data_IF_485323905051
#
_entry.id   IF_485323905051
#
_cell.length_a   1.000
_cell.length_b   1.000
_cell.length_c   1.000
_cell.angle_alpha   90.00
_cell.angle_beta   90.00
_cell.angle_gamma   90.00
#
_symmetry.space_group_name_H-M   'P 1'
#
loop_
_entity.id
_entity.type
_entity.pdbx_description
1 polymer ?
#
# COMPACT_ATOMS: atom_id res chain seq x y z
N UNK A 1 34.74 -8.73 5.61
CA UNK A 1 35.44 -9.01 6.49
C UNK A 1 35.68 -9.98 7.23
N UNK A 2 36.33 -10.53 6.95
CA UNK A 2 36.55 -12.12 7.25
C UNK A 2 37.88 -11.70 8.67
N UNK A 3 36.94 -12.11 9.68
CA UNK A 3 37.94 -12.49 11.13
C UNK A 3 36.65 -12.89 12.00
N UNK A 4 36.45 -14.01 12.23
CA UNK A 4 36.50 -14.40 13.33
C UNK A 4 35.37 -15.92 13.50
N UNK A 5 36.47 -16.67 12.82
CA UNK A 5 36.08 -18.57 12.76
C UNK A 5 37.29 -19.14 12.95
N UNK A 6 37.91 -19.02 14.48
CA UNK A 6 38.93 -19.61 14.91
C UNK A 6 39.45 -19.62 16.40
N UNK A 7 38.56 -20.20 17.16
CA UNK A 7 38.46 -20.13 18.70
C UNK A 7 37.63 -20.85 18.88
N UNK A 8 37.37 -22.16 18.58
CA UNK A 8 36.65 -23.28 19.47
C UNK A 8 36.94 -24.66 18.98
N UNK A 9 38.29 -24.69 18.80
CA UNK A 9 38.91 -26.02 18.45
C UNK A 9 39.85 -26.81 19.65
N UNK A 10 39.86 -25.92 20.97
CA UNK A 10 41.10 -26.20 21.56
C UNK A 10 40.68 -26.37 22.75
N UNK A 11 39.76 -26.98 23.36
CA UNK A 11 39.09 -27.24 24.79
C UNK A 11 38.53 -28.81 25.05
N UNK A 12 38.76 -29.93 24.11
CA UNK A 12 38.11 -30.85 24.61
C UNK A 12 39.27 -32.34 24.61
N UNK A 13 40.25 -31.83 24.71
CA UNK A 13 41.69 -32.88 24.69
C UNK A 13 42.39 -33.24 25.98
N UNK A 14 41.68 -33.00 27.16
CA UNK A 14 42.76 -32.98 28.20
C UNK A 14 41.82 -33.38 29.54
N UNK A 15 40.40 -34.14 29.48
CA UNK A 15 39.95 -34.90 30.23
C UNK A 15 39.70 -36.68 30.34
N UNK A 16 41.04 -37.55 30.05
CA UNK A 16 40.87 -38.79 29.71
C UNK A 16 42.36 -39.39 29.93
N UNK A 17 42.65 -38.56 31.43
CA UNK A 17 43.88 -39.46 32.13
C UNK A 17 43.10 -39.06 33.73
N UNK A 18 42.37 -39.89 34.10
CA UNK A 18 42.53 -40.43 35.49
C UNK A 18 41.35 -41.18 35.89
N UNK A 19 41.62 -42.09 36.45
CA UNK A 19 41.01 -42.86 37.07
C UNK A 19 41.51 -44.49 36.46
N UNK A 20 42.89 -45.07 37.10
CA UNK A 20 42.69 -46.69 37.15
C UNK A 20 42.82 -46.60 38.63
N UNK A 21 41.53 -46.93 39.01
CA UNK A 21 41.38 -47.92 40.60
C UNK A 21 40.23 -48.52 40.11
N UNK A 22 40.66 -49.82 40.93
CA UNK A 22 39.80 -51.24 40.43
C UNK A 22 38.22 -50.94 40.48
N UNK A 23 37.66 -51.09 39.26
CA UNK A 23 36.44 -50.52 39.61
C UNK A 23 35.98 -52.53 39.88
N UNK A 24 35.55 -52.85 40.80
CA UNK A 24 34.89 -53.93 41.41
C UNK A 24 33.86 -54.14 40.63
N UNK A 25 33.61 -55.09 39.21
CA UNK A 25 33.27 -56.05 38.46
C UNK A 25 31.83 -56.75 38.93
N UNK A 26 31.75 -56.72 40.36
CA UNK A 26 30.89 -57.43 40.84
C UNK A 26 29.73 -56.68 41.58
N UNK A 27 29.93 -55.02 41.16
CA UNK A 27 28.88 -53.88 41.21
C UNK A 27 28.14 -53.87 40.44
N UNK A 28 28.70 -53.53 39.16
CA UNK A 28 27.79 -53.29 38.08
C UNK A 28 27.80 -54.48 36.57
N UNK A 29 26.74 -55.25 37.18
CA UNK A 29 26.66 -56.01 36.26
C UNK A 29 25.37 -55.09 34.74
N UNK A 30 26.17 -55.15 33.59
CA UNK A 30 25.24 -54.03 32.95
C UNK A 30 23.97 -53.89 32.58
N UNK A 31 22.90 -53.59 33.48
CA UNK A 31 21.53 -53.49 33.56
C UNK A 31 21.26 -53.79 31.85
N UNK A 32 21.14 -55.18 31.59
CA UNK A 32 20.14 -55.29 29.87
C UNK A 32 18.78 -55.11 30.34
N UNK A 33 18.67 -53.95 30.02
CA UNK A 33 17.36 -53.57 29.50
C UNK A 33 16.93 -54.43 28.66
N UNK A 34 15.73 -54.93 28.87
CA UNK A 34 15.42 -56.00 27.46
C UNK A 34 15.20 -54.67 26.55
N UNK A 35 15.86 -54.83 25.48
CA UNK A 35 15.77 -54.04 24.56
C UNK A 35 13.74 -53.86 24.06
N UNK A 36 13.52 -52.75 24.31
CA UNK A 36 12.31 -52.33 23.44
C UNK A 36 12.08 -53.41 22.29
N UNK A 37 10.94 -54.06 22.71
CA UNK A 37 10.18 -55.01 20.45
C UNK A 37 10.21 -53.56 20.10
N UNK A 38 11.05 -53.36 18.75
CA UNK A 38 10.84 -52.28 18.09
C UNK A 38 9.62 -52.58 17.73
N UNK A 39 8.69 -51.40 17.67
CA UNK A 39 7.10 -51.28 17.26
C UNK A 39 7.59 -51.21 15.72
N UNK A 40 6.33 -52.27 15.24
CA UNK A 40 6.22 -52.18 13.75
C UNK A 40 6.29 -50.78 13.28
N UNK A 41 6.97 -49.92 12.53
CA UNK A 41 6.67 -48.72 12.05
C UNK A 41 5.32 -48.79 10.89
N UNK A 42 4.33 -48.46 11.70
CA UNK A 42 2.75 -47.88 10.43
C UNK A 42 3.56 -47.48 8.57
N UNK A 43 2.89 -48.65 7.54
CA UNK A 43 3.09 -47.70 6.53
C UNK A 43 1.84 -47.27 6.32
N UNK A 44 2.10 -45.52 6.13
CA UNK A 44 1.00 -44.71 6.03
C UNK A 44 1.29 -43.46 5.08
N UNK A 45 0.76 -43.35 4.22
CA UNK A 45 0.74 -42.12 3.08
C UNK A 45 -0.06 -41.00 2.99
N UNK A 46 0.15 -39.66 3.26
CA UNK A 46 -0.62 -38.66 2.77
C UNK A 46 -1.04 -38.66 1.32
N UNK A 47 -2.07 -38.16 1.09
CA UNK A 47 -2.46 -37.78 -0.48
C UNK A 47 -2.80 -36.36 -0.24
N UNK A 48 -2.51 -35.30 -1.37
CA UNK A 48 -3.22 -34.31 -1.24
C UNK A 48 -4.99 -34.63 -1.87
N UNK A 49 -5.38 -33.46 -1.69
CA UNK A 49 -6.88 -33.77 -2.51
C UNK A 49 -6.84 -32.52 -3.19
N UNK A 50 -8.10 -32.15 -4.32
CA UNK A 50 -8.38 -31.67 -5.13
C UNK A 50 -8.12 -30.12 -4.04
N UNK A 51 -8.37 -28.70 -5.25
CA UNK A 51 -8.75 -27.41 -4.62
C UNK A 51 -9.83 -27.18 -3.58
N UNK A 52 -9.37 -26.31 -2.89
CA UNK A 52 -10.17 -25.88 -1.36
C UNK A 52 -10.24 -24.55 -1.80
N UNK A 53 -11.75 -24.07 -1.52
CA UNK A 53 -12.10 -22.68 -1.85
C UNK A 53 -12.65 -22.13 0.16
N UNK A 54 -12.05 -21.89 0.47
CA UNK A 54 -12.28 -21.40 1.49
C UNK A 54 -13.34 -20.16 1.86
N UNK A 55 -13.42 -19.42 0.88
CA UNK A 55 -14.88 -18.49 0.59
C UNK A 55 -16.59 -19.26 0.54
N UNK A 56 -16.62 -20.61 0.23
CA UNK A 56 -17.49 -21.35 0.39
C UNK A 56 -17.49 -22.64 1.61
N UNK A 57 -16.21 -22.62 1.93
CA UNK A 57 -16.01 -23.72 3.07
C UNK A 57 -16.72 -23.70 4.54
N UNK A 58 -17.43 -24.67 4.94
CA UNK A 58 -17.36 -24.42 6.53
C UNK A 58 -16.33 -24.40 7.45
N UNK A 59 -16.91 -25.10 8.97
CA UNK A 59 -15.60 -24.79 10.13
C UNK A 59 -14.65 -25.74 9.58
N UNK A 60 -14.71 -26.21 9.13
CA UNK A 60 -13.56 -27.78 8.71
C UNK A 60 -13.51 -27.98 7.19
N UNK A 61 -12.06 -28.09 6.52
CA UNK A 61 -12.09 -28.41 5.12
C UNK A 61 -11.06 -30.13 5.67
N UNK A 62 -10.76 -30.75 4.46
CA UNK A 62 -10.15 -32.05 4.21
C UNK A 62 -8.63 -31.33 3.27
N UNK A 63 -7.91 -31.77 4.13
CA UNK A 63 -6.70 -31.27 3.00
C UNK A 63 -5.74 -32.52 2.56
N UNK A 64 -6.27 -33.45 3.64
CA UNK A 64 -5.59 -34.48 2.81
C UNK A 64 -6.54 -36.02 3.18
N UNK A 65 -5.86 -37.25 2.37
CA UNK A 65 -6.52 -38.37 3.17
C UNK A 65 -5.54 -39.30 3.11
N UNK A 66 -5.61 -40.08 3.91
CA UNK A 66 -4.51 -41.49 4.12
C UNK A 66 -4.70 -42.47 3.54
N UNK A 67 -3.86 -43.02 2.93
CA UNK A 67 -3.61 -44.49 2.50
C UNK A 67 -3.05 -44.99 3.62
N UNK A 68 -3.77 -46.24 4.12
CA UNK A 68 -3.02 -47.12 5.06
C UNK A 68 -2.51 -48.55 4.42
N UNK A 69 -1.71 -48.82 4.13
CA UNK A 69 -0.86 -50.23 3.44
C UNK A 69 -1.12 -51.12 4.54
N UNK A 70 -0.34 -50.72 5.93
CA UNK A 70 -0.48 -51.53 7.05
C UNK A 70 -0.38 -50.72 7.96
N UNK A 71 -0.80 -51.32 9.54
CA UNK A 71 -0.86 -50.87 10.65
C UNK A 71 -0.28 -52.07 11.70
N UNK A 72 0.08 -51.87 12.76
CA UNK A 72 0.97 -52.64 13.64
C UNK A 72 -0.55 -53.59 14.78
N UNK A 73 -0.93 -54.83 14.43
CA UNK A 73 -2.37 -55.32 15.17
C UNK A 73 -2.56 -54.92 16.78
N UNK A 74 -3.50 -54.40 16.84
CA UNK A 74 -4.07 -53.66 18.08
C UNK A 74 -3.33 -52.10 18.41
N UNK A 75 -2.94 -51.40 16.84
CA UNK A 75 -2.65 -49.90 16.79
C UNK A 75 -3.62 -49.22 16.60
N UNK A 76 -3.96 -47.98 17.51
CA UNK A 76 -4.45 -47.11 16.32
C UNK A 76 -3.91 -45.58 16.09
N UNK A 77 -4.12 -45.10 14.65
CA UNK A 77 -3.71 -43.57 13.98
C UNK A 77 -4.09 -42.84 15.39
N UNK A 78 -3.81 -41.88 15.59
CA UNK A 78 -3.55 -40.54 16.66
C UNK A 78 -3.07 -39.57 16.35
N UNK A 79 -3.03 -38.39 17.07
CA UNK A 79 -2.54 -37.38 16.59
C UNK A 79 -1.59 -36.89 15.29
N UNK A 80 -2.58 -36.87 14.47
CA UNK A 80 -2.59 -36.24 12.96
C UNK A 80 -2.29 -34.63 13.48
N UNK A 81 -0.96 -34.46 12.44
CA UNK A 81 -0.84 -32.63 12.41
C UNK A 81 0.00 -32.62 10.92
N UNK A 82 -0.51 -31.71 10.14
CA UNK A 82 -0.41 -30.83 9.08
C UNK A 82 0.56 -30.22 9.45
N UNK A 83 2.36 -29.89 9.40
CA UNK A 83 2.93 -28.99 9.73
C UNK A 83 3.56 -28.43 8.07
N UNK A 84 3.57 -27.21 8.21
CA UNK A 84 3.96 -26.27 6.68
C UNK A 84 5.39 -25.86 6.86
N UNK A 85 6.02 -26.02 5.88
CA UNK A 85 7.56 -26.05 5.54
C UNK A 85 7.80 -24.29 6.10
N UNK A 86 7.08 -23.73 5.39
CA UNK A 86 7.33 -21.93 5.18
C UNK A 86 6.57 -21.54 6.16
N UNK A 87 6.21 -21.90 6.83
CA UNK A 87 5.48 -20.95 7.73
C UNK A 87 5.97 -21.75 9.66
N UNK A 88 6.81 -22.42 9.57
CA UNK A 88 6.99 -23.66 10.74
C UNK A 88 5.52 -23.75 11.19
N UNK A 89 4.36 -23.48 11.19
CA UNK A 89 2.93 -24.41 11.98
C UNK A 89 2.55 -25.61 11.64
N UNK A 90 2.54 -25.77 12.86
CA UNK A 90 1.77 -26.81 12.98
C UNK A 90 0.30 -27.05 13.23
N UNK A 91 -0.57 -27.97 12.28
CA UNK A 91 -2.01 -27.92 12.48
C UNK A 91 -2.56 -29.08 12.83
N UNK A 92 -2.95 -29.43 13.92
CA UNK A 92 -4.15 -30.47 14.07
C UNK A 92 -4.90 -30.57 13.19
N UNK A 93 -4.85 -31.91 12.85
CA UNK A 93 -5.89 -32.76 12.03
C UNK A 93 -6.63 -33.99 12.85
N UNK A 94 -8.05 -34.26 12.45
CA UNK A 94 -8.98 -35.40 12.36
C UNK A 94 -8.21 -36.53 11.55
N UNK A 95 -8.41 -37.63 11.92
CA UNK A 95 -7.92 -38.86 11.13
C UNK A 95 -8.52 -39.52 9.91
N UNK A 96 -9.68 -38.04 9.36
CA UNK A 96 -10.03 -37.80 8.28
C UNK A 96 -9.49 -36.96 7.26
N UNK A 97 -8.08 -36.17 7.94
CA UNK A 97 -7.38 -35.30 7.34
C UNK A 97 -8.42 -33.85 7.41
N UNK A 98 -8.50 -33.49 8.17
CA UNK A 98 -9.65 -32.57 8.28
C UNK A 98 -9.28 -31.33 9.42
N UNK A 99 -8.87 -30.73 9.24
CA UNK A 99 -8.36 -29.26 9.44
C UNK A 99 -9.60 -28.20 9.89
N UNK A 100 -9.48 -27.07 10.88
CA UNK A 100 -10.00 -25.95 11.00
C UNK A 100 -10.05 -24.95 9.37
N UNK A 101 -11.00 -24.58 8.93
CA UNK A 101 -11.02 -23.92 7.81
C UNK A 101 -9.92 -22.66 8.30
N UNK A 102 -10.30 -21.70 9.66
CA UNK A 102 -9.61 -20.53 10.28
C UNK A 102 -8.17 -20.93 10.34
N UNK A 103 -7.51 -21.71 10.52
CA UNK A 103 -6.65 -22.27 10.73
C UNK A 103 -5.46 -22.51 9.81
N UNK A 104 -5.98 -22.89 8.25
CA UNK A 104 -5.82 -23.10 6.78
C UNK A 104 -5.93 -21.53 6.37
N UNK A 105 -6.64 -20.93 6.25
CA UNK A 105 -6.85 -19.25 6.34
C UNK A 105 -5.79 -18.90 7.10
N UNK A 106 -5.54 -18.42 8.34
CA UNK A 106 -4.20 -18.30 9.00
C UNK A 106 -3.26 -18.41 8.22
N UNK A 107 -2.92 -19.69 7.83
CA UNK A 107 -1.67 -19.91 7.18
C UNK A 107 -1.37 -19.32 5.92
N UNK A 108 -2.39 -19.07 4.93
CA UNK A 108 -2.57 -18.71 3.65
C UNK A 108 -2.43 -17.16 3.90
N UNK A 109 -2.88 -16.76 4.23
CA UNK A 109 -2.96 -15.03 5.20
C UNK A 109 -1.84 -14.87 5.30
N UNK A 110 -0.90 -15.43 6.38
CA UNK A 110 0.51 -15.27 7.23
C UNK A 110 1.57 -15.48 5.65
N UNK A 111 1.36 -16.10 4.85
CA UNK A 111 2.75 -16.45 3.59
C UNK A 111 2.11 -15.42 2.35
N UNK A 112 0.90 -15.45 2.19
CA UNK A 112 1.08 -14.80 0.69
C UNK A 112 -0.19 -13.39 0.74
N UNK A 113 -0.79 -13.37 1.92
CA UNK A 113 -1.75 -12.59 2.30
C UNK A 113 -3.27 -12.38 2.21
N UNK A 114 -4.45 -11.54 2.09
CA UNK A 114 -5.70 -12.18 1.94
C UNK A 114 -6.20 -12.19 0.16
N UNK A 115 -6.01 -11.93 -0.48
CA UNK A 115 -6.05 -11.79 -2.11
C UNK A 115 -6.76 -12.75 -2.49
N UNK A 116 -8.00 -13.39 -3.09
CA UNK A 116 -8.61 -14.53 -3.28
C UNK A 116 -8.15 -14.94 -4.41
N UNK A 117 -7.16 -15.65 -4.58
CA UNK A 117 -6.17 -15.92 -5.32
C UNK A 117 -6.09 -17.43 -4.95
N UNK A 118 -5.93 -18.78 -5.61
CA UNK A 118 -5.50 -20.11 -5.30
C UNK A 118 -3.94 -19.86 -5.07
N UNK A 119 -3.96 -20.45 -3.77
CA UNK A 119 -2.46 -20.33 -3.68
C UNK A 119 -2.03 -21.80 -3.19
N UNK A 120 -0.78 -22.65 -3.32
CA UNK A 120 -0.18 -24.08 -3.65
C UNK A 120 0.74 -23.78 -1.83
N UNK A 121 0.51 -24.34 -1.17
CA UNK A 121 1.29 -24.65 0.23
C UNK A 121 1.95 -26.08 0.27
N UNK A 122 2.68 -26.50 0.62
CA UNK A 122 3.80 -27.33 1.01
C UNK A 122 3.73 -27.73 2.55
N UNK A 123 3.08 -28.75 2.62
CA UNK A 123 2.94 -29.63 4.46
C UNK A 123 3.54 -30.88 4.58
N UNK A 124 4.05 -31.01 5.62
CA UNK A 124 4.67 -32.82 6.03
C UNK A 124 3.25 -33.06 7.49
N UNK A 125 2.56 -34.74 6.65
CA UNK A 125 1.76 -35.07 7.51
C UNK A 125 2.36 -35.78 8.43
N UNK A 126 2.36 -36.22 9.95
CA UNK A 126 2.90 -37.17 10.18
C UNK A 126 1.37 -37.50 11.77
N UNK A 127 2.12 -38.30 12.61
CA UNK A 127 1.06 -38.47 13.44
C UNK A 127 2.06 -39.93 14.59
N UNK A 128 1.37 -39.89 15.09
CA UNK A 128 1.21 -40.85 16.16
C UNK A 128 0.53 -42.74 16.04
N UNK A 129 1.21 -43.93 15.94
CA UNK A 129 0.57 -44.75 16.60
C UNK A 129 0.52 -45.23 17.83
N UNK A 130 -0.39 -45.61 18.44
CA UNK A 130 -0.50 -45.67 19.85
C UNK A 130 -1.12 -47.34 19.87
N UNK A 131 -0.53 -47.78 20.66
CA UNK A 131 -0.77 -49.62 21.24
C UNK A 131 -0.42 -49.24 22.54
N UNK A 132 -1.09 -49.80 23.85
CA UNK A 132 -0.93 -50.40 25.25
C UNK A 132 -0.63 -49.56 26.00
N UNK A 133 -0.80 -47.77 25.37
CA UNK A 133 -0.06 -46.74 25.76
C UNK A 133 1.44 -46.19 25.74
N UNK A 134 1.66 -46.56 24.81
CA UNK A 134 2.90 -46.15 23.64
C UNK A 134 2.85 -45.92 22.66
N UNK A 135 3.59 -44.70 22.09
CA UNK A 135 3.74 -43.78 20.86
C UNK A 135 4.33 -44.04 20.01
N UNK A 136 4.38 -44.34 19.06
CA UNK A 136 5.28 -44.29 18.16
C UNK A 136 4.85 -43.53 16.74
N UNK A 137 6.10 -42.64 16.69
CA UNK A 137 5.97 -41.52 15.36
C UNK A 137 5.87 -41.66 14.20
N UNK A 138 4.97 -41.64 13.22
CA UNK A 138 5.20 -41.31 11.74
C UNK A 138 4.99 -40.51 10.71
N UNK A 139 5.53 -40.21 9.95
CA UNK A 139 5.91 -39.43 8.67
C UNK A 139 5.10 -40.09 7.68
N UNK A 140 3.80 -39.38 7.29
CA UNK A 140 2.86 -40.15 5.73
C UNK A 140 3.35 -39.14 4.56
N UNK A 141 4.34 -38.35 4.72
CA UNK A 141 5.06 -37.75 3.76
C UNK A 141 4.26 -36.17 2.99
N UNK A 142 5.21 -35.61 2.53
CA UNK A 142 4.75 -34.36 2.19
C UNK A 142 3.39 -34.03 1.16
N UNK A 143 2.64 -33.18 0.87
CA UNK A 143 1.46 -32.94 0.10
C UNK A 143 1.75 -31.65 0.18
N UNK A 144 1.00 -31.42 -1.25
CA UNK A 144 0.51 -30.18 -1.81
C UNK A 144 -0.73 -29.46 -1.31
N UNK A 145 -0.99 -28.44 -0.57
CA UNK A 145 -2.33 -28.37 -0.53
C UNK A 145 -2.58 -26.91 -1.53
N UNK A 146 -3.48 -27.07 -2.04
CA UNK A 146 -3.95 -25.73 -3.14
C UNK A 146 -5.54 -25.37 -2.53
N UNK A 147 -5.15 -24.11 -2.22
CA UNK A 147 -6.37 -23.35 -1.39
C UNK A 147 -5.94 -21.38 -1.93
N UNK A 148 -7.93 -21.51 -1.98
CA UNK A 148 -7.85 -19.94 -2.08
C UNK A 148 -8.59 -19.42 -0.77
N UNK A 149 -7.55 -18.37 -0.10
CA UNK A 149 -8.45 -17.48 0.86
C UNK A 149 -10.03 -17.13 1.13
N UNK A 150 -10.60 -17.11 1.48
CA UNK A 150 -11.82 -16.24 2.00
C UNK A 150 -11.17 -14.61 1.94
N UNK A 151 -11.42 -13.65 0.95
CA UNK A 151 -11.35 -12.32 1.10
C UNK A 151 -12.10 -11.72 1.95
N UNK A 152 -11.76 -10.61 2.49
CA UNK A 152 -12.50 -9.36 2.90
C UNK A 152 -13.77 -8.78 1.65
N UNK A 153 -14.94 -8.59 1.78
CA UNK A 153 -15.68 -7.87 0.71
C UNK A 153 -15.15 -6.80 0.47
N UNK A 154 -14.17 -5.79 -0.44
CA UNK A 154 -14.08 -4.89 -0.81
C UNK A 154 -14.94 -4.66 -1.80
N UNK A 155 -15.34 -3.15 -2.09
CA UNK A 155 -16.09 -2.18 -2.87
C UNK A 155 -14.68 -1.76 -3.44
N UNK A 156 -15.59 -1.42 -5.09
CA UNK A 156 -14.21 -0.81 -5.96
C UNK A 156 -14.87 0.94 -6.19
N UNK A 157 -15.52 1.13 -5.08
CA UNK A 157 -16.47 2.38 -4.53
C UNK A 157 -16.67 3.08 -3.30
N UNK A 158 -16.37 3.85 -2.41
CA UNK A 158 -16.96 4.35 -1.37
C UNK A 158 -16.68 5.69 -1.72
N UNK A 159 -17.85 6.30 -1.00
CA UNK A 159 -18.57 7.70 -0.79
C UNK A 159 -18.35 8.25 0.86
N UNK A 160 -18.27 9.53 1.13
CA UNK A 160 -18.38 10.20 2.69
C UNK A 160 -20.24 10.50 2.03
N UNK A 161 -20.75 10.47 3.34
CA UNK A 161 -22.25 10.12 3.57
C UNK A 161 -22.34 11.05 4.93
N UNK A 162 -23.18 11.89 5.11
CA UNK A 162 -23.21 12.69 6.32
C UNK A 162 -24.17 14.31 6.32
N UNK A 163 -23.86 15.19 7.30
CA UNK A 163 -23.91 16.31 7.22
C UNK A 163 -23.90 17.61 5.80
N UNK A 164 -22.95 16.59 5.26
CA UNK A 164 -22.77 17.14 3.84
C UNK A 164 -23.61 16.85 2.81
N UNK A 165 -24.43 16.25 3.10
CA UNK A 165 -25.46 15.42 1.48
C UNK A 165 -26.61 14.93 2.26
N UNK A 166 -26.64 15.35 3.31
CA UNK A 166 -28.48 16.06 4.24
C UNK A 166 -28.88 14.13 4.46
N UNK A 167 -27.27 13.20 4.87
CA UNK A 167 -27.83 11.95 4.77
C UNK A 167 -28.57 11.53 4.11
N UNK A 168 -28.12 11.52 2.76
CA UNK A 168 -28.62 10.79 1.67
C UNK A 168 -27.85 9.65 1.05
N UNK A 169 -28.44 8.89 1.27
CA UNK A 169 -27.36 7.17 1.25
C UNK A 169 -27.14 7.23 -0.69
N UNK A 170 -27.73 7.62 -0.95
CA UNK A 170 -27.34 7.85 -2.83
C UNK A 170 -26.42 9.00 -2.91
N UNK A 171 -26.28 9.37 -2.42
CA UNK A 171 -25.15 10.60 -2.35
C UNK A 171 -23.98 10.09 -3.08
N UNK A 172 -23.36 10.48 -4.32
CA UNK A 172 -22.07 10.01 -4.77
C UNK A 172 -20.76 11.17 -5.08
N UNK A 173 -21.32 12.72 -4.82
CA UNK A 173 -21.01 13.55 -4.38
C UNK A 173 -19.64 13.64 -3.90
N UNK A 174 -19.00 12.96 -3.21
CA UNK A 174 -18.03 12.77 -2.11
C UNK A 174 -17.66 11.66 -2.02
N UNK A 175 -16.36 11.04 -3.65
CA UNK A 175 -15.73 9.77 -3.45
C UNK A 175 -14.94 9.63 -2.77
N UNK A 176 -14.47 8.30 -2.56
CA UNK A 176 -13.06 8.28 -2.03
C UNK A 176 -12.12 7.99 -3.15
N UNK A 177 -11.11 8.88 -3.16
CA UNK A 177 -9.86 8.10 -3.77
C UNK A 177 -9.18 6.82 -4.11
N UNK A 178 -8.77 6.69 -5.18
CA UNK A 178 -7.96 4.99 -5.19
C UNK A 178 -7.18 5.13 -6.38
N UNK A 179 -6.30 4.73 -6.10
CA UNK A 179 -5.33 3.90 -7.57
C UNK A 179 -5.91 3.28 -8.58
N UNK A 180 -5.01 3.50 -9.40
CA UNK A 180 -5.56 2.49 -10.43
C UNK A 180 -4.93 0.99 -10.33
N UNK A 181 -4.60 0.51 -9.17
CA UNK A 181 -3.95 -0.49 -9.10
C UNK A 181 -5.56 -1.51 -8.50
N UNK A 182 -5.38 -2.77 -8.36
CA UNK A 182 -6.03 -3.61 -8.47
C UNK A 182 -6.66 -3.53 -6.29
N UNK A 183 -7.83 -3.27 -5.92
CA UNK A 183 -7.91 -3.09 -4.73
C UNK A 183 -7.57 -3.88 -3.33
N UNK A 184 -7.24 -5.26 -4.40
CA UNK A 184 -6.44 -6.22 -3.30
C UNK A 184 -5.14 -5.99 -3.52
N UNK A 185 -4.23 -5.07 -3.94
CA UNK A 185 -3.26 -4.47 -4.31
C UNK A 185 -2.89 -3.98 -3.21
N UNK A 186 -3.78 -2.74 -3.09
CA UNK A 186 -3.83 -1.40 -2.89
C UNK A 186 -5.47 -1.34 -2.18
N UNK A 187 -5.47 -1.46 -1.04
CA UNK A 187 -6.75 -1.49 -0.46
C UNK A 187 -7.06 -0.09 0.25
N UNK A 188 -6.36 0.70 -0.25
CA UNK A 188 -6.69 2.24 0.25
C UNK A 188 -7.43 3.13 -0.29
N UNK A 189 -8.24 3.65 0.20
CA UNK A 189 -9.16 4.74 -0.08
C UNK A 189 -9.17 6.00 0.59
N UNK A 190 -9.17 7.12 -0.27
CA UNK A 190 -8.85 8.08 0.66
C UNK A 190 -9.57 9.48 0.16
N UNK A 191 -10.38 10.18 1.57
CA UNK A 191 -10.84 11.46 0.93
C UNK A 191 -10.65 12.81 1.87
N UNK A 192 -10.54 13.85 1.26
CA UNK A 192 -9.93 15.03 1.66
C UNK A 192 -11.45 16.13 1.46
N UNK A 193 -12.19 16.54 2.79
CA UNK A 193 -13.16 17.56 2.81
C UNK A 193 -13.23 18.03 3.82
N UNK A 194 -14.03 19.65 3.67
CA UNK A 194 -13.86 20.68 4.86
C UNK A 194 -15.62 19.81 6.16
N UNK A 195 -15.22 20.05 7.18
CA UNK A 195 -16.28 19.68 7.57
C UNK A 195 -17.01 20.72 7.93
N UNK A 196 -18.16 20.05 7.80
CA UNK A 196 -19.63 21.33 7.64
C UNK A 196 -20.53 20.63 9.17
N UNK A 197 -20.70 21.81 10.09
CA UNK A 197 -21.56 21.58 11.54
C UNK A 197 -22.83 22.45 11.13
N UNK A 198 -24.01 21.60 10.41
CA UNK A 198 -25.06 21.96 9.89
C UNK A 198 -26.33 22.17 11.12
N UNK A 199 -25.91 21.72 11.76
CA UNK A 199 -27.41 21.42 13.00
C UNK A 199 -26.72 22.40 14.38
N UNK A 200 -25.55 22.87 14.55
CA UNK A 200 -24.80 23.63 15.03
C UNK A 200 -24.83 23.25 16.24
N UNK A 201 -24.22 21.87 16.77
CA UNK A 201 -24.15 21.22 17.48
C UNK A 201 -22.41 21.22 18.01
N UNK A 202 -21.45 21.97 17.07
CA UNK A 202 -19.99 22.07 17.31
C UNK A 202 -18.79 21.21 16.27
N UNK A 203 -20.09 19.99 15.64
CA UNK A 203 -19.47 18.99 15.07
C UNK A 203 -19.89 18.54 13.49
N UNK A 204 -19.09 18.29 12.62
CA UNK A 204 -19.37 17.62 11.73
C UNK A 204 -20.11 16.17 11.86
N UNK A 205 -20.88 15.45 11.61
CA UNK A 205 -20.84 14.00 11.23
C UNK A 205 -21.23 13.25 9.83
N UNK A 206 -20.73 12.36 10.49
CA UNK A 206 -20.40 11.10 8.56
C UNK A 206 -20.22 10.08 9.47
N UNK A 207 -20.94 9.33 7.93
CA UNK A 207 -20.75 7.99 7.64
C UNK A 207 -19.70 7.49 6.52
N UNK A 208 -20.12 6.23 6.02
CA UNK A 208 -19.42 5.76 4.63
C UNK A 208 -20.17 4.98 4.32
N UNK A 209 -20.28 4.97 2.87
CA UNK A 209 -21.31 4.24 1.65
C UNK A 209 -20.71 3.80 0.71
N UNK A 210 -21.10 2.41 -0.51
CA UNK A 210 -19.83 1.84 -1.04
C UNK A 210 -20.87 1.52 -2.11
N UNK A 211 -20.64 1.45 -3.45
CA UNK A 211 -21.40 0.83 -4.31
C UNK A 211 -22.93 -0.71 -4.00
N UNK A 212 -22.19 -1.28 -3.24
CA UNK A 212 -23.29 -2.40 -2.38
C UNK A 212 -24.41 -1.95 -1.65
N UNK A 213 -23.70 -0.87 -1.08
CA UNK A 213 -24.95 -0.27 -0.20
C UNK A 213 -26.12 0.49 -0.64
N UNK A 214 -25.84 1.14 -1.49
CA UNK A 214 -26.23 2.13 -2.63
C UNK A 214 -27.62 1.35 -3.45
N UNK A 215 -26.87 0.15 -3.83
CA UNK A 215 -27.49 -0.62 -4.86
C UNK A 215 -28.30 -1.24 -3.60
N UNK A 216 -28.31 -2.03 -2.72
CA UNK A 216 -29.60 -2.17 -1.78
C UNK A 216 -30.06 -1.87 -1.13
N UNK A 217 -29.79 0.09 -0.92
CA UNK A 217 -31.01 0.61 -0.79
C UNK A 217 -31.08 0.22 0.79
N UNK A 218 -29.76 0.09 1.77
CA UNK A 218 -29.97 -0.49 3.05
C UNK A 218 -29.28 0.52 3.70
N UNK A 219 -29.53 0.95 5.01
CA UNK A 219 -28.88 1.23 5.78
C UNK A 219 -28.06 0.63 6.99
N UNK A 220 -28.48 -0.38 7.10
CA UNK A 220 -27.41 -1.79 8.08
C UNK A 220 -26.31 -2.09 6.97
N UNK A 221 -26.11 -1.41 5.74
CA UNK A 221 -24.69 -2.08 5.36
C UNK A 221 -23.51 -0.42 4.88
N UNK A 222 -24.21 0.19 5.74
CA UNK A 222 -23.48 1.68 6.15
C UNK A 222 -22.38 1.97 6.91
N UNK A 223 -21.31 2.04 6.63
CA UNK A 223 -19.87 1.85 7.50
C UNK A 223 -20.06 2.83 8.74
N UNK A 224 -19.58 2.59 9.52
CA UNK A 224 -19.19 3.18 10.90
C UNK A 224 -18.56 2.72 11.58
N UNK A 225 -17.67 3.62 12.77
CA UNK A 225 -16.83 3.60 13.60
C UNK A 225 -17.11 2.33 14.57
N UNK A 226 -16.05 1.65 14.63
CA UNK A 226 -16.79 0.68 16.13
C UNK A 226 -16.46 0.69 17.29
N UNK A 227 -15.69 1.93 17.44
CA UNK A 227 -15.44 2.75 18.32
C UNK A 227 -17.19 3.53 19.35
N UNK A 228 -18.05 2.89 18.39
CA UNK A 228 -19.33 3.60 18.91
C UNK A 228 -20.25 5.61 18.18
N UNK A 229 -21.03 5.31 18.77
CA UNK A 229 -21.59 6.69 18.24
C UNK A 229 -20.85 7.78 18.18
N UNK A 230 -20.37 8.43 17.33
CA UNK A 230 -19.70 10.10 17.76
C UNK A 230 -18.29 9.88 18.89
N UNK A 231 -17.44 8.66 18.93
CA UNK A 231 -16.60 8.43 19.82
C UNK A 231 -15.68 9.56 19.44
N UNK A 232 -15.42 9.96 18.28
CA UNK A 232 -14.38 11.23 17.76
C UNK A 232 -13.18 10.55 17.41
N UNK A 233 -13.16 9.21 18.04
CA UNK A 233 -11.79 8.85 17.58
C UNK A 233 -10.78 8.95 16.72
N UNK A 234 -9.94 9.29 16.52
CA UNK A 234 -9.30 9.33 15.55
C UNK A 234 -8.59 8.44 13.98
N UNK A 235 -8.49 7.41 14.42
CA UNK A 235 -8.10 6.12 13.93
C UNK A 235 -8.91 4.70 15.04
N UNK A 236 -9.18 3.22 14.02
CA UNK A 236 -10.09 2.56 14.64
C UNK A 236 -10.27 1.13 13.95
N UNK A 237 -11.70 0.50 14.02
CA UNK A 237 -12.38 -0.13 13.07
C UNK A 237 -13.15 0.47 12.51
N UNK A 238 -13.76 0.10 11.01
CA UNK A 238 -14.96 0.41 10.14
C UNK A 238 -15.89 -0.62 10.52
N UNK A 239 -17.13 -0.67 10.47
CA UNK A 239 -17.89 -1.97 10.24
C UNK A 239 -19.10 -1.26 9.48
N UNK A 240 -19.89 -2.76 8.76
CA UNK A 240 -21.26 -2.85 8.55
C UNK A 240 -21.87 -2.16 9.79
N UNK A 241 -22.99 -1.17 10.00
CA UNK A 241 -24.21 -0.65 11.04
C UNK A 241 -24.39 -2.00 11.45
N UNK A 242 -24.69 -3.43 10.63
CA UNK A 242 -25.63 -4.13 10.98
C UNK A 242 -25.20 -4.97 11.89
N UNK A 243 -23.53 -4.75 12.33
CA UNK A 243 -22.55 -5.51 12.99
C UNK A 243 -22.24 -4.27 14.45
N UNK A 244 -23.34 -2.98 14.31
CA UNK A 244 -22.73 -2.49 15.27
C UNK A 244 -23.60 -2.59 16.59
N UNK A 245 -23.44 -1.73 17.50
CA UNK A 245 -24.63 -1.61 18.68
C UNK A 245 -25.35 -0.51 18.48
N UNK A 246 -24.64 0.55 17.81
CA UNK A 246 -25.42 1.84 17.38
C UNK A 246 -25.06 2.20 16.18
N UNK A 247 -25.63 3.24 15.83
CA UNK A 247 -25.08 3.80 14.40
C UNK A 247 -23.94 3.65 13.43
N UNK A 248 -22.64 4.05 14.81
CA UNK A 248 -21.37 3.72 14.54
C UNK A 248 -20.74 5.28 13.89
N UNK A 249 -21.49 6.59 14.05
CA UNK A 249 -21.58 7.45 13.13
C UNK A 249 -20.04 8.22 13.26
N UNK A 250 -19.23 8.74 12.34
CA UNK A 250 -18.29 9.50 12.76
C UNK A 250 -18.44 11.08 12.91
N UNK A 251 -17.75 11.34 14.02
CA UNK A 251 -17.52 13.15 14.18
C UNK A 251 -16.44 13.63 14.36
N UNK A 252 -16.37 14.82 13.73
CA UNK A 252 -14.72 15.62 14.10
C UNK A 252 -15.17 16.84 14.84
N UNK A 253 -14.95 17.74 15.12
CA UNK A 253 -15.01 19.15 15.87
C UNK A 253 -14.98 19.99 14.27
N UNK A 254 -15.90 21.19 14.35
CA UNK A 254 -15.73 22.18 14.03
C UNK A 254 -15.73 23.53 14.33
N UNK A 255 -14.29 23.37 15.49
CA UNK A 255 -14.20 24.66 16.23
C UNK A 255 -12.64 25.33 15.42
N UNK A 256 -12.50 24.95 14.49
CA UNK A 256 -11.46 26.16 13.22
C UNK A 256 -10.11 25.40 13.59
N UNK A 257 -9.66 24.31 14.52
CA UNK A 257 -8.67 23.46 14.96
C UNK A 257 -8.46 23.13 13.33
N UNK A 258 -8.93 22.86 12.51
CA UNK A 258 -8.44 22.31 10.94
C UNK A 258 -9.46 22.88 10.21
N UNK A 259 -9.41 22.80 9.07
CA UNK A 259 -9.71 23.46 7.72
C UNK A 259 -10.11 22.89 6.81
N UNK A 260 -9.32 21.05 6.73
CA UNK A 260 -10.15 19.82 5.98
C UNK A 260 -9.60 18.78 7.14
N UNK A 261 -10.49 17.58 6.82
CA UNK A 261 -10.65 16.65 7.50
C UNK A 261 -9.65 15.59 6.12
N UNK A 262 -8.92 14.87 6.55
CA UNK A 262 -8.06 13.43 5.61
C UNK A 262 -8.80 12.57 6.52
N UNK A 263 -9.45 11.46 5.79
CA UNK A 263 -10.37 10.61 6.10
C UNK A 263 -9.61 9.10 5.19
N UNK A 264 -8.61 8.07 5.64
CA UNK A 264 -7.96 7.18 5.08
C UNK A 264 -8.61 5.80 5.60
N UNK A 265 -9.07 5.11 4.08
CA UNK A 265 -10.15 3.87 4.32
C UNK A 265 -8.52 2.76 4.51
N UNK A 266 -8.30 1.46 5.31
CA UNK A 266 -7.82 0.55 4.70
C UNK A 266 -8.74 -0.66 5.07
N UNK A 267 -9.40 -1.31 3.27
CA UNK A 267 -10.22 -1.90 3.48
C UNK A 267 -10.08 -3.77 3.57
N UNK A 268 -8.72 -3.54 3.54
CA UNK A 268 -8.19 -5.08 3.67
C UNK A 268 -8.16 -5.27 5.26
N UNK A 269 -8.21 -4.57 5.87
CA UNK A 269 -8.11 -4.52 7.51
C UNK A 269 -9.34 -4.40 8.15
N UNK A 270 -9.98 -3.71 7.99
CA UNK A 270 -11.50 -2.43 8.17
C UNK A 270 -11.07 -1.91 8.71
N UNK A 271 -9.96 -0.78 8.95
CA UNK A 271 -9.16 0.11 9.41
C UNK A 271 -9.77 1.43 8.93
N UNK A 272 -10.05 2.70 9.79
CA UNK A 272 -10.08 3.95 9.19
C UNK A 272 -8.96 4.90 10.00
N UNK A 273 -8.55 5.89 9.41
CA UNK A 273 -7.67 7.13 9.72
C UNK A 273 -7.90 8.20 9.40
N UNK A 274 -8.48 9.11 10.74
CA UNK A 274 -8.52 10.70 10.19
C UNK A 274 -7.60 11.58 10.81
N UNK A 275 -7.28 12.53 10.01
CA UNK A 275 -6.40 13.02 10.28
C UNK A 275 -7.10 14.90 10.00
N UNK A 276 -6.70 15.98 11.08
CA UNK A 276 -7.02 17.14 10.83
C UNK A 276 -5.88 18.11 10.14
N UNK A 277 -5.88 18.75 8.75
CA UNK A 277 -5.68 19.17 8.19
C UNK A 277 -5.73 20.30 7.82
N UNK A 278 -4.78 21.47 7.78
CA UNK A 278 -4.54 23.12 7.92
C UNK A 278 -4.06 23.77 6.42
N UNK A 279 -3.71 23.04 5.48
CA UNK A 279 -3.36 23.29 4.07
C UNK A 279 -4.19 22.86 3.04
N UNK A 280 -4.69 22.99 2.22
CA UNK A 280 -5.40 23.20 1.21
C UNK A 280 -3.96 21.86 0.42
N UNK A 281 -4.78 20.96 -0.58
CA UNK A 281 -3.73 20.45 -1.96
C UNK A 281 -2.93 20.87 -2.68
N UNK A 282 -3.48 22.39 -2.86
CA UNK A 282 -3.01 23.49 -4.14
C UNK A 282 -2.76 24.80 -3.47
N UNK A 283 -2.03 25.31 -4.23
CA UNK A 283 -2.26 26.44 -4.18
C UNK A 283 -1.47 27.02 -5.79
N UNK A 284 -2.23 28.42 -6.44
CA UNK A 284 -1.89 28.48 -7.75
C UNK A 284 -0.87 29.94 -7.95
N UNK A 285 -0.56 30.15 -8.73
CA UNK A 285 0.39 31.55 -9.44
C UNK A 285 0.24 31.86 -10.23
N UNK A 286 -0.88 33.11 -9.94
CA UNK A 286 -1.58 34.12 -10.90
C UNK A 286 -0.23 35.22 -10.67
N UNK A 287 0.33 35.71 -12.08
CA UNK A 287 0.96 36.73 -12.84
C UNK A 287 1.38 37.16 -14.28
N UNK A 288 2.42 37.77 -14.31
CA UNK A 288 3.25 37.98 -15.71
C UNK A 288 2.68 37.19 -16.50
N UNK A 289 3.03 35.88 -16.21
CA UNK A 289 2.99 34.66 -17.62
C UNK A 289 1.87 34.30 -18.32
N UNK A 290 0.97 34.97 -17.52
CA UNK A 290 -0.54 34.55 -17.95
C UNK A 290 -1.57 35.80 -17.64
N UNK A 291 -1.10 36.54 -17.49
CA UNK A 291 -2.06 38.03 -17.30
C UNK A 291 -2.70 38.45 -16.15
N UNK A 292 -2.15 37.66 -15.02
CA UNK A 292 -3.30 37.45 -13.63
C UNK A 292 -4.03 37.35 -13.71
N UNK A 293 -4.70 35.71 -14.64
CA UNK A 293 -5.40 35.35 -14.44
C UNK A 293 -5.69 34.11 -13.30
N UNK A 294 -6.15 34.49 -11.73
CA UNK A 294 -5.70 33.35 -11.28
C UNK A 294 -7.05 32.03 -11.66
N UNK A 295 -7.79 32.11 -11.97
CA UNK A 295 -9.06 31.07 -12.29
C UNK A 295 -8.17 30.17 -13.31
N UNK A 296 -7.08 30.66 -14.25
CA UNK A 296 -6.25 29.98 -15.36
C UNK A 296 -4.58 29.98 -14.70
N UNK A 297 -4.31 30.13 -13.67
CA UNK A 297 -2.79 29.80 -12.35
C UNK A 297 -2.49 28.37 -12.58
N UNK A 298 -1.23 28.51 -12.87
CA UNK A 298 -0.83 27.42 -12.84
C UNK A 298 -0.54 26.86 -10.88
N UNK A 299 -0.51 25.65 -11.00
CA UNK A 299 -0.86 25.13 -9.57
C UNK A 299 0.17 24.54 -8.99
N UNK A 300 0.53 24.49 -7.92
CA UNK A 300 1.34 23.82 -6.97
C UNK A 300 0.79 22.78 -5.86
N UNK A 301 1.32 21.75 -5.67
CA UNK A 301 0.42 20.76 -4.99
C UNK A 301 1.41 19.76 -4.18
N UNK A 302 0.63 20.17 -2.67
CA UNK A 302 1.32 19.65 -1.29
C UNK A 302 0.71 18.28 -1.26
N UNK A 303 1.08 16.84 -1.60
CA UNK A 303 0.28 15.90 -1.80
C UNK A 303 0.06 15.36 -0.31
N UNK A 304 0.93 15.71 1.00
CA UNK A 304 0.56 15.78 2.12
C UNK A 304 -0.05 16.46 2.88
N UNK A 305 -0.75 17.83 2.40
CA UNK A 305 -1.05 18.75 3.19
C UNK A 305 -0.76 19.28 4.14
N UNK A 306 0.98 19.36 4.10
CA UNK A 306 1.82 20.09 4.96
C UNK A 306 2.23 21.27 4.79
N UNK A 307 1.58 21.81 3.43
CA UNK A 307 1.91 22.92 3.49
C UNK A 307 3.25 23.56 2.39
N UNK A 308 3.69 22.43 2.11
CA UNK A 308 5.23 22.29 1.29
C UNK A 308 4.19 22.02 0.06
N UNK A 309 4.19 22.73 -0.85
CA UNK A 309 4.10 23.10 -2.24
C UNK A 309 5.01 22.91 -2.96
N UNK A 310 4.86 22.08 -4.22
CA UNK A 310 5.73 21.80 -5.46
C UNK A 310 5.17 21.79 -6.55
N UNK A 311 5.76 22.58 -7.97
CA UNK A 311 4.95 22.69 -9.09
C UNK A 311 5.80 22.95 -10.42
N UNK A 312 5.13 23.31 -11.18
CA UNK A 312 5.98 24.16 -12.34
C UNK A 312 5.47 25.20 -13.19
N UNK A 313 6.07 26.06 -13.46
CA UNK A 313 5.39 27.41 -13.67
C UNK A 313 6.47 27.51 -15.11
N UNK A 314 6.19 28.68 -16.12
CA UNK A 314 6.63 29.56 -16.62
C UNK A 314 6.86 30.71 -15.90
N UNK A 315 7.85 31.65 -15.23
CA UNK A 315 7.66 32.62 -15.10
C UNK A 315 8.57 33.45 -15.90
N UNK A 316 8.00 34.94 -15.73
CA UNK A 316 8.44 36.20 -16.74
C UNK A 316 7.87 37.93 -15.83
N UNK A 317 8.74 37.91 -14.74
CA UNK A 317 8.12 38.96 -13.51
C UNK A 317 7.46 38.57 -12.63
N UNK A 318 6.56 39.32 -12.47
CA UNK A 318 5.83 39.35 -11.16
C UNK A 318 5.06 38.40 -11.13
N UNK A 319 4.77 37.74 -9.99
CA UNK A 319 3.89 36.97 -9.61
C UNK A 319 3.40 36.85 -7.66
N UNK A 320 2.26 35.98 -7.68
CA UNK A 320 1.95 35.81 -6.37
C UNK A 320 1.44 34.31 -6.02
N UNK A 321 1.36 33.69 -5.15
CA UNK A 321 0.48 32.45 -4.79
C UNK A 321 -0.85 33.04 -4.53
N UNK A 322 -1.91 32.41 -4.91
CA UNK A 322 -3.22 32.38 -4.38
C UNK A 322 -3.50 31.11 -4.15
N UNK A 323 -4.72 30.94 -2.70
CA UNK A 323 -4.82 29.88 -2.09
C UNK A 323 -5.86 29.24 -3.03
N UNK A 324 -6.72 29.80 -3.32
CA UNK A 324 -7.63 29.60 -4.44
C UNK A 324 -7.32 30.10 -5.64
N UNK A 325 -8.74 29.53 -6.92
CA UNK A 325 -8.11 30.22 -8.14
C UNK A 325 -9.16 31.91 -7.99
N UNK A 326 -8.69 31.94 -7.45
CA UNK A 326 -9.57 33.58 -7.09
C UNK A 326 -8.77 34.56 -6.39
N UNK A 327 -8.80 35.99 -5.53
CA UNK A 327 -7.75 36.89 -5.37
C UNK A 327 -8.66 36.69 -3.66
N UNK A 328 -9.09 36.55 -3.37
CA UNK A 328 -10.14 36.17 -1.82
C UNK A 328 -8.45 35.78 -0.75
N UNK A 329 -7.86 35.14 -0.57
CA UNK A 329 -6.39 35.24 0.01
C UNK A 329 -5.20 34.18 -0.86
N UNK A 330 -4.00 35.19 -0.54
CA UNK A 330 -2.84 35.11 -0.67
C UNK A 330 -1.90 35.36 -0.29
N UNK A 331 -0.25 34.41 -0.69
CA UNK A 331 0.99 35.01 -0.07
C UNK A 331 1.65 35.49 -1.53
N UNK A 332 2.26 36.31 -0.85
CA UNK A 332 3.34 37.31 -1.42
C UNK A 332 4.48 37.52 -0.66
N UNK A 333 5.90 37.98 -1.58
CA UNK A 333 6.83 38.03 -0.91
C UNK A 333 7.20 38.49 0.43
N UNK A 334 6.64 38.96 1.29
CA UNK A 334 6.61 38.96 2.69
C UNK A 334 6.04 38.40 3.53
N UNK A 335 5.10 37.05 3.46
CA UNK A 335 5.24 35.87 3.67
C UNK A 335 6.17 34.47 3.81
N UNK A 336 7.29 34.85 3.03
CA UNK A 336 8.27 34.47 2.99
C UNK A 336 9.78 34.65 3.81
N UNK A 337 10.00 34.14 5.01
CA UNK A 337 11.23 34.36 5.51
C UNK A 337 12.83 34.47 5.00
N UNK A 338 12.92 32.68 4.09
CA UNK A 338 13.54 32.52 3.65
C UNK A 338 13.51 32.67 2.24
N UNK A 339 14.04 33.03 0.68
CA UNK A 339 13.71 32.95 -0.02
C UNK A 339 15.00 32.59 -0.96
N UNK A 340 14.92 32.01 -2.28
CA UNK A 340 16.09 31.85 -3.06
C UNK A 340 16.48 33.12 -3.61
N UNK A 341 17.41 33.73 -3.14
CA UNK A 341 18.30 35.13 -3.84
C UNK A 341 17.74 35.24 -4.92
N UNK A 342 19.11 34.29 -5.22
CA UNK A 342 19.45 34.12 -7.14
C UNK A 342 18.00 34.49 -7.75
N UNK A 343 17.16 33.81 -7.64
CA UNK A 343 15.96 34.23 -8.38
C UNK A 343 14.81 34.84 -7.64
N UNK A 344 14.52 35.11 -6.79
CA UNK A 344 13.14 36.44 -6.11
C UNK A 344 13.86 37.54 -5.67
N UNK A 345 13.13 38.17 -5.87
CA UNK A 345 13.43 39.76 -5.29
C UNK A 345 12.03 40.13 -5.21
N UNK A 346 11.38 40.85 -4.58
CA UNK A 346 10.43 42.04 -4.29
C UNK A 346 10.36 43.34 -5.09
N UNK A 347 9.08 43.54 -5.74
CA UNK A 347 8.43 44.40 -6.32
C UNK A 347 7.25 44.47 -5.61
N UNK A 348 7.24 45.76 -4.74
CA UNK A 348 6.03 46.03 -3.72
C UNK A 348 5.58 44.98 -3.18
N UNK A 349 4.66 44.67 -3.31
CA UNK A 349 3.93 43.10 -2.82
C UNK A 349 4.41 41.59 -3.48
N UNK A 350 4.50 41.70 -4.74
CA UNK A 350 4.83 40.96 -5.74
C UNK A 350 6.02 40.23 -5.17
N UNK A 351 6.08 38.29 -5.69
CA UNK A 351 7.47 37.87 -5.78
C UNK A 351 7.55 38.46 -7.30
N UNK A 352 8.88 38.88 -7.86
CA UNK A 352 9.53 39.21 -8.81
C UNK A 352 10.60 37.89 -9.53
N UNK A 353 9.95 37.26 -10.45
CA UNK A 353 11.36 36.14 -10.73
C UNK A 353 12.84 37.04 -11.14
N UNK A 354 13.76 36.91 -10.73
CA UNK A 354 15.02 37.30 -11.49
C UNK A 354 15.39 37.53 -13.37
N UNK A 355 15.37 36.18 -13.82
CA UNK A 355 14.96 35.64 -14.96
C UNK A 355 14.19 35.03 -15.81
N UNK A 356 13.61 35.18 -16.52
CA UNK A 356 12.71 34.26 -17.29
C UNK A 356 12.72 32.74 -17.65
N UNK A 357 11.84 32.11 -17.81
CA UNK A 357 12.82 30.82 -17.66
C UNK A 357 11.06 29.75 -17.30
N UNK A 358 11.47 28.54 -17.47
CA UNK A 358 10.78 27.43 -16.55
C UNK A 358 11.38 26.53 -14.82
N UNK A 359 10.41 27.07 -14.40
CA UNK A 359 10.64 26.72 -12.69
C UNK A 359 10.02 25.48 -12.45
N UNK A 360 10.79 24.92 -11.70
CA UNK A 360 10.21 23.83 -10.44
C UNK A 360 10.42 25.27 -9.43
N UNK A 361 8.78 25.12 -8.92
CA UNK A 361 9.28 25.97 -7.38
C UNK A 361 8.68 25.14 -6.35
N UNK A 362 9.13 25.31 -5.06
CA UNK A 362 8.92 25.12 -3.74
C UNK A 362 8.48 25.95 -2.86
N UNK A 363 7.01 26.12 -2.64
CA UNK A 363 6.75 26.84 -1.65
C UNK A 363 5.97 26.71 0.07
N UNK A 364 7.14 26.57 0.77
CA UNK A 364 7.01 25.82 1.74
C UNK A 364 5.93 26.78 2.95
N UNK A 365 4.98 26.81 2.67
CA UNK A 365 3.96 28.10 3.49
C UNK A 365 4.13 27.99 4.82
N UNK A 366 4.37 26.05 5.31
CA UNK A 366 4.66 25.99 6.71
C UNK A 366 5.86 26.17 7.70
N UNK A 367 6.90 26.87 7.07
CA UNK A 367 7.85 26.87 7.01
C UNK A 367 8.88 28.27 6.77
N UNK A 368 7.67 29.38 5.85
CA UNK A 368 8.02 30.34 5.52
C UNK A 368 8.87 30.48 4.51
N UNK A 369 9.44 29.20 3.74
CA UNK A 369 10.45 29.46 2.70
C UNK A 369 9.87 28.87 0.99
N UNK A 370 10.90 29.76 0.73
CA UNK A 370 10.25 30.18 -1.15
C UNK A 370 11.72 29.62 -1.61
N UNK A 371 11.58 28.69 -2.63
CA UNK A 371 12.96 28.27 -3.62
C UNK A 371 12.51 27.26 -4.83
N UNK A 372 13.80 27.92 -6.16
CA UNK A 372 13.55 27.69 -7.43
C UNK A 372 14.73 26.71 -7.86
N UNK A 373 13.96 26.19 -8.66
CA UNK A 373 15.17 25.45 -9.71
C UNK A 373 14.92 26.08 -10.94
N UNK A 374 15.77 26.55 -12.01
CA UNK A 374 15.45 26.33 -13.67
C UNK A 374 15.62 25.28 -14.09
N UNK A 375 14.22 24.58 -15.13
CA UNK A 375 14.33 23.71 -15.22
C UNK A 375 14.52 23.27 -16.83
N UNK A 376 14.97 22.81 -18.00
CA UNK A 376 14.58 22.10 -19.25
C UNK A 376 14.71 20.64 -19.43
N UNK A 377 13.47 20.47 -20.19
CA UNK A 377 13.43 18.89 -19.88
C UNK A 377 13.49 18.01 -21.00
N UNK A 378 13.79 16.76 -21.51
CA UNK A 378 13.90 15.80 -21.87
C UNK A 378 13.23 14.27 -21.78
N UNK A 379 13.37 13.45 -22.80
CA UNK A 379 12.64 12.35 -22.85
C UNK A 379 13.96 11.19 -22.36
N UNK A 380 13.55 10.31 -21.77
CA UNK A 380 14.89 9.56 -21.38
C UNK A 380 14.37 8.41 -21.08
N UNK A 381 15.11 7.00 -21.75
CA UNK A 381 14.40 5.67 -21.35
C UNK A 381 14.93 4.56 -22.63
N UNK A 382 15.13 3.38 -22.79
CA UNK A 382 15.20 2.53 -23.89
C UNK A 382 14.25 2.61 -25.07
N UNK A 383 12.91 3.63 -24.97
CA UNK A 383 12.02 3.93 -25.84
C UNK A 383 12.71 4.99 -27.42
N UNK A 384 13.74 6.05 -26.53
CA UNK A 384 14.27 6.76 -27.51
C UNK A 384 16.08 6.18 -27.25
N UNK A 385 16.61 6.87 -28.52
CA UNK A 385 18.32 6.19 -28.81
C UNK A 385 19.19 6.51 -27.98
N UNK A 386 19.31 7.19 -27.06
CA UNK A 386 20.48 7.45 -25.73
C UNK A 386 19.99 6.76 -24.92
N UNK A 387 18.73 5.67 -24.78
CA UNK A 387 18.67 5.14 -23.70
C UNK A 387 18.44 5.68 -21.99
N UNK A 388 18.95 5.04 -21.43
CA UNK A 388 19.20 5.79 -19.81
C UNK A 388 20.17 6.48 -19.39
N UNK A 389 21.33 6.71 -20.49
CA UNK A 389 22.39 7.50 -20.43
C UNK A 389 22.49 8.42 -20.92
N UNK A 390 21.50 9.20 -21.90
CA UNK A 390 21.34 10.15 -22.55
C UNK A 390 19.64 10.70 -22.71
N UNK A 391 19.37 11.68 -22.46
CA UNK A 391 17.92 12.01 -22.78
C UNK A 391 17.94 12.89 -24.43
N UNK A 392 16.83 13.08 -25.06
CA UNK A 392 16.53 14.08 -26.05
C UNK A 392 16.06 14.83 -25.46
N UNK A 393 16.32 16.16 -25.81
CA UNK A 393 15.85 17.33 -25.21
C UNK A 393 14.60 18.01 -25.81
N UNK A 394 13.85 18.61 -25.47
CA UNK A 394 12.45 19.03 -25.46
C UNK A 394 12.44 20.58 -25.45
N UNK A 395 11.76 21.56 -26.51
CA UNK A 395 11.96 22.50 -26.45
C UNK A 395 10.53 23.29 -25.64
N UNK A 396 10.49 24.11 -25.31
CA UNK A 396 9.26 24.84 -24.77
C UNK A 396 8.50 25.67 -25.37
N UNK A 397 7.27 25.31 -25.46
CA UNK A 397 5.95 26.05 -26.52
C UNK A 397 5.30 27.14 -25.79
N UNK A 398 5.65 28.13 -25.92
CA UNK A 398 4.71 29.09 -24.73
C UNK A 398 3.13 29.27 -25.37
N UNK A 399 2.72 28.80 -26.33
CA UNK A 399 1.54 28.89 -27.01
C UNK A 399 0.18 28.04 -26.34
N UNK A 400 1.11 27.06 -26.19
CA UNK A 400 0.22 25.75 -25.67
C UNK A 400 0.51 25.26 -24.29
N UNK A 401 1.68 25.86 -23.69
CA UNK A 401 2.13 25.74 -22.43
C UNK A 401 2.90 24.28 -22.18
N UNK A 402 3.68 23.86 -22.96
CA UNK A 402 4.07 22.69 -23.36
C UNK A 402 5.35 22.61 -23.81
N UNK A 403 6.04 21.41 -23.04
CA UNK A 403 7.67 20.73 -23.51
C UNK A 403 7.41 19.76 -24.83
N UNK A 404 8.17 20.22 -25.90
CA UNK A 404 7.78 19.49 -27.23
C UNK A 404 8.68 19.20 -28.00
N UNK A 405 8.61 17.50 -28.15
CA UNK A 405 9.64 16.99 -29.36
C UNK A 405 8.65 16.37 -30.30
N UNK A 406 9.39 16.44 -31.44
CA UNK A 406 9.52 15.65 -32.33
C UNK A 406 10.39 14.12 -32.75
N UNK A 407 9.95 12.98 -32.28
CA UNK A 407 11.50 12.03 -32.02
C UNK A 407 10.50 10.63 -32.52
N UNK A 408 11.89 10.01 -32.68
CA UNK A 408 11.52 8.20 -33.34
C UNK A 408 11.51 7.36 -32.12
N UNK A 409 10.16 6.85 -31.86
CA UNK A 409 10.46 5.79 -30.40
C UNK A 409 10.47 4.09 -31.07
N UNK A 410 10.97 3.66 -29.85
CA UNK A 410 10.93 2.33 -30.44
C UNK A 410 9.72 1.22 -29.56
N UNK A 411 9.21 0.62 -29.03
CA UNK A 411 8.36 0.07 -28.71
C UNK A 411 8.98 -0.50 -26.86
N UNK A 412 9.77 0.38 -25.91
CA UNK A 412 10.22 0.15 -24.99
C UNK A 412 9.44 1.04 -23.95
N UNK A 413 10.27 1.21 -22.63
CA UNK A 413 10.12 2.44 -21.66
C UNK A 413 10.82 3.73 -21.85
N UNK A 414 10.63 4.66 -21.69
CA UNK A 414 10.58 5.99 -21.66
C UNK A 414 10.13 6.79 -19.80
N UNK A 415 10.82 7.95 -19.53
CA UNK A 415 10.38 9.11 -18.85
C UNK A 415 10.68 10.41 -19.48
N UNK A 416 10.35 11.21 -18.05
CA UNK A 416 10.85 12.74 -18.46
C UNK A 416 11.72 12.56 -17.56
N UNK A 417 12.86 13.76 -17.72
CA UNK A 417 13.67 14.33 -16.50
C UNK A 417 13.83 15.82 -17.22
N UNK A 418 14.68 16.50 -15.79
CA UNK A 418 15.22 17.32 -16.47
C UNK A 418 16.56 18.24 -16.09
N UNK A 419 17.37 19.24 -16.36
CA UNK A 419 18.80 19.11 -16.61
C UNK A 419 19.78 18.27 -16.87
N UNK A 420 19.44 16.89 -17.32
CA UNK A 420 19.90 15.68 -17.71
C UNK A 420 20.47 15.02 -16.49
N UNK A 421 19.53 15.24 -15.39
CA UNK A 421 19.79 14.93 -13.84
C UNK A 421 18.22 14.07 -13.40
N UNK A 422 18.50 12.98 -12.74
CA UNK A 422 17.55 12.18 -12.15
C UNK A 422 16.90 12.93 -10.87
N UNK A 423 17.63 14.09 -10.57
CA UNK A 423 16.73 14.86 -8.79
C UNK A 423 15.48 15.32 -9.29
N UNK A 424 14.98 16.00 -10.60
CA UNK A 424 13.46 16.45 -11.04
C UNK A 424 13.66 15.76 -12.32
N UNK A 425 12.70 14.18 -12.10
CA UNK A 425 11.95 13.57 -13.03
C UNK A 425 10.15 13.24 -12.96
N UNK A 426 9.81 13.11 -14.16
CA UNK A 426 8.20 13.16 -13.59
C UNK A 426 7.98 11.64 -14.68
N UNK A 427 6.81 10.77 -14.39
CA UNK A 427 6.63 9.52 -15.28
C UNK A 427 5.06 8.86 -13.90
N UNK A 428 4.59 7.42 -14.44
CA UNK A 428 3.40 7.55 -14.38
C UNK A 428 2.61 7.41 -15.34
N UNK A 429 1.26 7.28 -15.55
CA UNK A 429 0.28 7.38 -16.28
C UNK A 429 0.51 8.64 -17.55
N UNK A 430 0.10 8.59 -18.58
CA UNK A 430 0.02 9.41 -19.65
C UNK A 430 -0.71 10.79 -19.24
N UNK A 431 -1.89 9.97 -18.72
CA UNK A 431 -2.81 11.33 -17.91
C UNK A 431 -2.57 11.64 -16.64
N UNK A 432 -1.93 11.11 -15.99
CA UNK A 432 -1.27 11.80 -14.43
C UNK A 432 -0.02 11.49 -14.36
N UNK A 433 0.87 12.37 -14.90
CA UNK A 433 1.80 12.09 -14.43
C UNK A 433 2.46 12.56 -12.85
N UNK A 434 3.83 11.47 -11.63
CA UNK A 434 4.11 12.15 -10.81
C UNK A 434 5.25 12.65 -11.06
N UNK A 435 6.15 13.16 -9.80
CA UNK A 435 7.27 13.06 -9.18
C UNK A 435 8.13 12.11 -9.03
N UNK A 436 9.00 11.64 -9.87
CA UNK A 436 9.56 10.36 -9.40
C UNK A 436 8.96 8.91 -9.39
N UNK A 437 7.87 8.96 -10.51
CA UNK A 437 6.35 8.37 -10.70
C UNK A 437 7.09 6.99 -12.13
N UNK A 438 6.46 6.01 -12.05
CA UNK A 438 7.17 4.76 -12.56
C UNK A 438 7.25 5.16 -14.32
N UNK A 439 8.01 4.15 -15.28
CA UNK A 439 8.13 4.44 -16.27
C UNK A 439 7.13 4.33 -16.87
N UNK A 440 6.68 4.72 -18.02
CA UNK A 440 6.06 4.77 -19.10
C UNK A 440 6.15 3.79 -20.14
N UNK A 441 5.31 3.46 -21.01
CA UNK A 441 5.50 2.42 -21.85
C UNK A 441 4.84 3.40 -23.77
N UNK A 442 6.08 2.70 -24.55
CA UNK A 442 5.50 2.49 -26.00
C UNK A 442 5.24 1.52 -26.67
N UNK A 443 4.17 1.44 -26.99
CA UNK A 443 3.53 0.07 -27.51
C UNK A 443 3.80 -0.21 -28.61
N UNK A 444 3.91 0.71 -29.95
CA UNK A 444 4.37 0.64 -30.97
C UNK A 444 5.53 1.97 -31.56
N UNK A 445 6.32 1.33 -32.23
CA UNK A 445 7.29 1.82 -33.13
C UNK A 445 7.06 3.04 -33.83
N UNK A 446 7.57 4.25 -33.74
CA UNK A 446 7.22 5.14 -34.89
C UNK A 446 8.14 6.50 -34.54
N UNK A 447 7.17 7.67 -35.38
CA UNK A 447 7.83 8.78 -35.28
C UNK A 447 6.83 9.62 -34.45
N UNK A 448 7.22 9.92 -33.44
CA UNK A 448 5.89 10.93 -32.24
C UNK A 448 5.94 12.44 -32.18
N UNK A 449 5.14 12.93 -32.14
CA UNK A 449 5.31 14.72 -31.56
C UNK A 449 4.88 13.85 -30.06
N UNK A 450 5.84 14.25 -29.12
CA UNK A 450 5.34 14.77 -28.18
C UNK A 450 5.01 15.62 -26.93
N UNK A 451 4.28 16.05 -26.06
CA UNK A 451 4.28 17.07 -25.66
C UNK A 451 4.33 16.61 -23.98
N UNK A 452 5.04 17.55 -23.20
CA UNK A 452 4.20 17.24 -21.78
C UNK A 452 4.20 18.34 -21.33
N UNK A 453 2.88 18.51 -20.46
CA UNK A 453 2.15 19.46 -19.57
C UNK A 453 2.53 19.50 -18.53
N UNK A 454 2.97 20.16 -17.56
CA UNK A 454 3.40 20.57 -16.41
C UNK A 454 2.76 21.57 -15.57
N UNK A 455 2.31 22.26 -16.11
CA UNK A 455 2.16 23.71 -15.37
C UNK A 455 0.61 23.46 -14.47
N UNK A 456 -0.14 22.55 -14.63
CA UNK A 456 -1.44 22.23 -13.96
C UNK A 456 -2.70 23.57 -14.16
N UNK A 457 -2.71 24.46 -15.38
CA UNK A 457 -3.18 25.35 -15.32
C UNK A 457 -4.58 25.35 -16.03
N UNK A 458 -4.49 24.05 -16.66
CA UNK A 458 -6.12 23.68 -17.09
C UNK A 458 -6.88 22.20 -16.14
N UNK A 459 -5.83 21.47 -15.77
CA UNK A 459 -6.40 20.58 -14.65
C UNK A 459 -5.08 20.38 -13.48
N UNK A 460 -5.48 20.07 -12.67
CA UNK A 460 -4.64 19.80 -11.02
C UNK A 460 -3.80 18.93 -11.22
N UNK A 461 -3.71 18.15 -12.67
CA UNK A 461 -2.35 17.01 -13.28
C UNK A 461 -1.52 17.56 -14.19
N UNK A 462 -0.22 16.67 -14.42
CA UNK A 462 0.65 16.77 -15.28
C UNK A 462 0.38 15.76 -16.00
N UNK A 463 0.38 16.15 -17.55
CA UNK A 463 0.27 14.75 -18.13
C UNK A 463 1.19 15.13 -19.68
N UNK A 464 1.11 14.06 -20.33
CA UNK A 464 2.10 14.20 -21.48
C UNK A 464 0.57 13.72 -22.76
N UNK A 465 1.29 14.08 -24.06
CA UNK A 465 0.26 13.31 -24.43
C UNK A 465 1.24 12.77 -25.99
N UNK A 466 1.24 11.92 -27.00
CA UNK A 466 2.02 11.00 -27.97
C UNK A 466 0.91 10.71 -29.18
N UNK A 467 1.12 11.60 -30.23
CA UNK A 467 0.62 11.99 -31.04
C UNK A 467 1.52 11.14 -32.30
N UNK A 468 1.50 10.07 -32.99
CA UNK A 468 1.96 9.65 -33.92
C UNK A 468 1.96 10.00 -35.50
N UNK A 469 3.12 10.48 -36.00
CA UNK A 469 3.18 11.32 -37.13
C UNK A 469 2.72 10.20 -38.30
#
# INVERSE_FOLDING_TARGET
MKKYLLYTFLGAASLMASCTEDFNEDVAAPQQWEQEAAVDAPNVTAQSVGSIDLGTAGDSVTVFSLNVTSIPTGTTIANLRLQSDEASVEIKADNNGKIASADLQALIEKQYGKRPTERTLYAVVHGDCMKDGQASFFNAGQIEIKATPKAPQISNEYYLIGEASEWNLECTSAPFSHSTKDIYEDPIFTIVFTPIDSDNDGFCWFAVTDSITIKANDWKQVFGCAEGNGSGAEEGIIKRRADLVDDGSFKVAVDGSAKFIKMTLNMMDYTYKIEKLNFSEFIYVPGNHQGWAPDKAPALQSPNFDGVYVGFSYLNGNFKFTKERNWDAEYNFNDFATKDEIFFNNDGSNINISEEGFYQITADVSASKLSAVKTTWGIIGPAQAGGWDSDTDMTWNAEDESWTATIDLVADEFKFRANDNWDINVGGSIDNLTQGGDNMKITEAGTYEVKLFLTRSTSNQMYCTLTKK
#
